data_IF_705426915233
#
_entry.id   IF_705426915233
#
_cell.length_a   1.000
_cell.length_b   1.000
_cell.length_c   1.000
_cell.angle_alpha   90.00
_cell.angle_beta   90.00
_cell.angle_gamma   90.00
#
_symmetry.space_group_name_H-M   'P 1'
#
loop_
_entity.id
_entity.type
_entity.pdbx_description
1 polymer ?
#
# COMPACT_ATOMS: atom_id res chain seq x y z
N UNK A 1 9.08 -7.03 -1.94
CA UNK A 1 9.82 -6.84 -0.51
C UNK A 1 10.85 -6.51 -0.31
N UNK A 2 12.00 -6.82 -1.20
CA UNK A 2 12.96 -5.95 -1.00
C UNK A 2 13.48 -4.71 -1.26
N UNK A 3 12.92 -3.89 -1.53
CA UNK A 3 12.73 -2.29 -2.55
C UNK A 3 12.05 -1.68 -1.43
N UNK A 4 10.95 -2.08 -1.06
CA UNK A 4 9.88 -1.31 -0.29
C UNK A 4 10.73 -1.40 1.51
N UNK A 5 11.41 -2.98 2.09
CA UNK A 5 12.33 -2.90 2.75
C UNK A 5 13.16 -1.96 3.17
N UNK A 6 14.24 -1.89 1.61
CA UNK A 6 15.38 -1.16 1.78
C UNK A 6 14.92 0.81 1.99
N UNK A 7 13.47 1.08 1.49
CA UNK A 7 13.37 2.62 1.58
C UNK A 7 13.05 2.87 2.64
N UNK A 8 11.92 1.98 3.48
CA UNK A 8 12.02 1.97 5.03
C UNK A 8 12.89 2.09 5.48
N UNK A 9 14.04 1.19 5.59
CA UNK A 9 15.72 1.80 6.31
C UNK A 9 15.80 3.18 6.30
N UNK A 10 16.18 3.53 4.71
CA UNK A 10 16.57 4.56 4.18
C UNK A 10 16.18 6.00 4.70
N UNK A 11 14.71 6.25 4.36
CA UNK A 11 13.69 7.00 4.72
C UNK A 11 12.89 7.28 5.97
N UNK A 12 12.75 6.45 6.76
CA UNK A 12 12.35 6.17 7.93
C UNK A 12 10.93 5.99 7.98
N UNK A 13 10.42 6.21 6.59
CA UNK A 13 9.06 5.77 6.28
C UNK A 13 9.04 4.07 6.21
N UNK A 14 7.76 3.38 6.80
CA UNK A 14 6.95 2.17 6.57
C UNK A 14 6.69 2.54 4.88
N UNK A 15 6.95 1.51 3.89
CA UNK A 15 6.14 1.29 3.15
C UNK A 15 5.97 -0.19 2.69
N UNK A 16 4.66 0.28 2.04
CA UNK A 16 3.87 -1.49 2.08
C UNK A 16 3.27 -1.46 0.61
N UNK A 17 3.04 -2.20 0.15
CA UNK A 17 1.84 -2.18 -1.00
C UNK A 17 0.86 -3.01 -0.33
N UNK A 18 -0.38 -2.53 -0.43
CA UNK A 18 -1.59 -3.12 0.11
C UNK A 18 -2.69 -2.77 -0.76
N UNK A 19 -3.25 -4.09 -1.28
CA UNK A 19 -4.01 -4.72 -2.90
C UNK A 19 -5.82 -4.64 -2.22
N UNK A 20 -6.77 -4.67 -3.54
CA UNK A 20 -8.03 -4.78 -3.29
C UNK A 20 -8.00 -6.31 -3.03
N UNK A 21 -7.41 -7.19 -4.15
CA UNK A 21 -7.61 -8.38 -4.12
C UNK A 21 -5.91 -8.77 -3.93
N UNK A 22 -5.45 -9.72 -2.98
CA UNK A 22 -3.64 -10.21 -2.56
C UNK A 22 -3.23 -10.92 -2.94
N UNK A 23 -2.12 -10.85 -3.25
CA UNK A 23 -1.29 -12.29 -3.40
C UNK A 23 -0.53 -12.74 -2.56
N UNK A 24 0.04 -12.16 -1.79
CA UNK A 24 0.74 -12.80 -0.50
C UNK A 24 -0.08 -11.39 0.78
N UNK A 25 -0.94 -12.65 1.53
CA UNK A 25 -1.54 -12.68 2.22
C UNK A 25 -1.12 -11.93 3.83
N UNK A 26 0.44 -12.17 3.85
CA UNK A 26 1.04 -11.36 4.85
C UNK A 26 2.19 -10.22 4.71
N UNK A 27 1.31 -9.94 3.89
CA UNK A 27 2.35 -8.35 3.43
C UNK A 27 1.90 -7.40 2.66
N UNK A 28 0.79 -7.62 2.06
CA UNK A 28 -0.66 -7.06 1.01
C UNK A 28 -2.02 -6.89 1.55
N UNK A 29 -2.50 -7.04 2.84
CA UNK A 29 -3.69 -7.03 3.60
C UNK A 29 -3.29 -5.38 3.93
N UNK A 30 -4.84 -4.89 3.90
CA UNK A 30 -4.80 -3.29 4.00
C UNK A 30 -5.63 -3.48 5.71
N UNK A 31 -5.17 -2.64 6.57
CA UNK A 31 -5.95 -2.11 7.82
C UNK A 31 -6.93 -1.43 7.30
N UNK A 32 -7.57 -1.18 8.57
CA UNK A 32 -9.21 -0.46 8.38
C UNK A 32 -9.04 1.33 7.39
N UNK A 33 -8.16 2.23 8.22
CA UNK A 33 -8.22 3.09 7.30
C UNK A 33 -7.15 2.72 6.07
N UNK A 34 -6.73 2.22 5.77
CA UNK A 34 -6.10 1.50 4.35
C UNK A 34 -7.19 1.19 3.17
N UNK A 35 -8.17 0.43 3.91
CA UNK A 35 -9.45 -0.23 3.42
C UNK A 35 -10.40 0.95 2.86
N UNK A 36 -10.68 1.92 3.92
CA UNK A 36 -11.48 3.37 3.65
C UNK A 36 -10.85 3.98 2.44
N UNK A 37 -9.70 4.16 2.35
CA UNK A 37 -8.90 4.88 1.46
C UNK A 37 -9.04 4.34 0.00
N UNK A 38 -9.03 2.74 -0.07
CA UNK A 38 -8.87 1.44 -0.99
C UNK A 38 -10.41 2.17 -1.67
N UNK A 39 -11.58 2.38 -1.11
CA UNK A 39 -12.75 2.51 -1.43
C UNK A 39 -12.77 3.53 -2.26
N UNK A 40 -12.22 4.68 -1.50
CA UNK A 40 -12.42 6.13 -1.80
C UNK A 40 -11.92 6.11 -3.38
N UNK A 41 -10.73 5.82 -3.38
CA UNK A 41 -9.91 5.23 -5.15
C UNK A 41 -10.46 4.70 -5.88
N UNK A 42 -11.14 3.94 -5.18
CA UNK A 42 -12.35 3.00 -6.55
C UNK A 42 -12.86 3.98 -7.00
N UNK A 43 -13.76 4.79 -6.58
CA UNK A 43 -15.17 5.85 -6.77
C UNK A 43 -13.81 7.65 -7.19
N UNK A 44 -13.40 7.53 -6.98
CA UNK A 44 -12.46 8.63 -7.35
C UNK A 44 -12.42 8.39 -8.94
N UNK A 45 -11.52 7.32 -8.82
CA UNK A 45 -11.15 6.60 -10.58
C UNK A 45 -12.33 6.17 -11.27
N UNK A 46 -13.72 5.88 -10.33
CA UNK A 46 -14.74 5.66 -11.73
C UNK A 46 -15.51 6.62 -11.61
N UNK A 47 -15.27 8.08 -11.06
CA UNK A 47 -15.88 9.10 -11.44
C UNK A 47 -14.44 10.11 -12.29
N UNK A 48 -13.84 9.69 -12.88
CA UNK A 48 -12.56 10.28 -14.13
C UNK A 48 -11.62 10.84 -13.61
N UNK A 49 -11.44 10.39 -12.08
CA UNK A 49 -10.25 11.57 -11.34
C UNK A 49 -9.21 10.68 -12.32
N UNK A 50 -8.12 11.38 -12.64
CA UNK A 50 -6.90 11.02 -13.22
C UNK A 50 -6.20 10.15 -12.49
N UNK A 51 -5.91 9.17 -12.31
CA UNK A 51 -4.98 7.78 -11.70
C UNK A 51 -3.91 8.39 -11.08
N UNK A 52 -2.91 9.10 -11.57
CA UNK A 52 -1.90 9.79 -11.38
C UNK A 52 -2.03 10.64 -10.04
N UNK A 53 -3.04 11.64 -9.90
CA UNK A 53 -3.52 12.19 -8.96
C UNK A 53 -4.21 11.73 -7.78
N UNK A 54 -4.72 10.20 -7.78
CA UNK A 54 -5.17 9.82 -6.85
C UNK A 54 -3.99 9.49 -5.79
N UNK A 55 -4.09 10.14 -4.48
CA UNK A 55 -3.82 10.21 -3.46
C UNK A 55 -4.31 10.82 -2.43
N UNK A 56 -3.83 10.26 -1.21
CA UNK A 56 -4.47 10.72 0.04
C UNK A 56 -3.24 10.74 1.40
N UNK A 57 -3.27 12.04 1.45
CA UNK A 57 -2.94 12.37 3.13
C UNK A 57 -3.47 12.32 4.41
N UNK A 58 -2.71 11.47 5.11
CA UNK A 58 -3.83 12.03 6.76
C UNK A 58 -2.17 12.29 7.79
N UNK A 59 -2.88 12.83 9.03
CA UNK A 59 -1.66 13.48 10.02
C UNK A 59 -2.68 13.32 10.93
N UNK A 60 -2.56 12.40 12.32
CA UNK A 60 -2.89 12.53 13.79
C UNK A 60 -2.07 12.88 14.11
N UNK A 61 -2.32 13.64 15.58
CA UNK A 61 -1.43 14.15 17.04
C UNK A 61 -2.15 12.84 18.09
N UNK A 62 -0.89 12.12 18.53
CA UNK A 62 -1.14 11.11 20.26
C UNK A 62 -0.43 11.73 21.15
N UNK A 63 -0.56 11.26 22.10
CA UNK A 63 0.36 11.16 23.14
C UNK A 63 2.42 11.28 22.90
N UNK A 64 2.47 9.90 21.81
CA UNK A 64 3.84 10.38 21.64
C UNK A 64 4.57 10.93 20.50
N UNK A 65 3.77 11.59 19.49
CA UNK A 65 3.79 12.56 18.56
C UNK A 65 2.93 12.74 17.84
N UNK A 66 2.93 12.87 16.66
CA UNK A 66 2.59 12.96 15.31
C UNK A 66 2.13 11.92 14.13
N UNK A 67 1.33 11.02 13.88
CA UNK A 67 1.22 10.09 13.12
C UNK A 67 1.21 10.39 11.74
N UNK A 68 2.01 9.92 10.85
CA UNK A 68 1.49 10.75 9.38
C UNK A 68 1.48 9.47 8.03
N UNK A 69 0.43 9.44 7.82
CA UNK A 69 -0.05 8.36 6.41
C UNK A 69 -0.40 9.15 5.28
N UNK A 70 0.67 8.42 4.09
CA UNK A 70 0.42 8.70 2.76
C UNK A 70 -0.38 7.35 2.01
N UNK A 71 -0.99 7.48 1.05
CA UNK A 71 -1.61 6.78 0.10
C UNK A 71 -1.12 6.87 -1.29
N UNK A 72 -1.00 6.45 -2.37
CA UNK A 72 -0.91 6.80 -3.13
C UNK A 72 -1.16 5.74 -4.49
N UNK A 73 -2.75 5.86 -5.43
CA UNK A 73 -3.23 5.10 -5.77
C UNK A 73 -2.27 3.92 -6.93
N UNK A 74 -2.46 2.78 -7.00
CA UNK A 74 -1.84 1.72 -8.08
C UNK A 74 -2.83 1.89 -9.44
N UNK A 75 -2.47 1.71 -10.60
CA UNK A 75 -3.91 1.21 -11.30
C UNK A 75 -3.18 0.21 -12.33
N UNK A 76 -4.47 -0.75 -12.65
CA UNK A 76 -3.54 -1.85 -13.67
C UNK A 76 -2.98 -1.34 -14.83
N UNK A 77 -1.75 -1.28 -15.47
CA UNK A 77 -1.27 -0.79 -16.76
C UNK A 77 -1.75 -2.03 -17.58
N UNK A 78 -1.26 -2.01 -19.05
CA UNK A 78 -0.92 -3.33 -19.84
C UNK A 78 -0.05 -4.25 -19.68
N UNK A 79 0.82 -4.14 -19.00
CA UNK A 79 2.24 -4.64 -18.40
C UNK A 79 1.98 -5.57 -17.66
N UNK A 80 0.73 -5.00 -16.50
CA UNK A 80 0.47 -5.78 -15.32
C UNK A 80 -0.04 -6.77 -15.32
N UNK A 81 -1.35 -6.57 -17.01
CA UNK A 81 -2.13 -7.60 -17.06
C UNK A 81 -1.20 -9.23 -17.35
N UNK A 82 0.04 -9.10 -17.52
CA UNK A 82 0.57 -10.37 -17.47
C UNK A 82 0.63 -11.94 -16.57
N UNK A 83 0.73 -11.08 -15.30
CA UNK A 83 0.43 -11.67 -14.08
C UNK A 83 -0.42 -11.86 -13.60
N UNK A 84 -1.56 -10.55 -13.83
CA UNK A 84 -2.53 -9.88 -12.94
C UNK A 84 -3.60 -10.06 -13.88
N UNK A 85 -4.00 -10.13 -14.97
CA UNK A 85 -4.85 -10.47 -15.97
C UNK A 85 -5.74 -11.78 -15.42
N UNK A 86 -6.74 -12.28 -16.55
CA UNK A 86 -7.65 -13.42 -16.01
C UNK A 86 -6.61 -14.91 -16.31
N UNK A 87 -6.59 -15.64 -15.21
CA UNK A 87 -5.85 -17.03 -15.27
C UNK A 87 -5.64 -17.51 -16.27
N UNK A 88 -6.80 -17.77 -17.46
CA UNK A 88 -6.92 -18.03 -18.20
C UNK A 88 -5.66 -17.72 -19.19
N UNK A 89 -5.47 -16.57 -19.46
CA UNK A 89 -4.18 -16.04 -20.30
C UNK A 89 -2.62 -15.96 -19.49
N UNK A 90 -2.59 -16.33 -18.39
CA UNK A 90 -1.14 -16.51 -18.05
C UNK A 90 -0.43 -17.50 -18.80
N UNK A 91 0.60 -17.50 -19.10
CA UNK A 91 1.59 -18.74 -19.40
C UNK A 91 1.66 -19.74 -18.32
N UNK A 92 1.44 -20.90 -18.87
CA UNK A 92 1.44 -22.36 -17.80
C UNK A 92 2.76 -22.00 -17.19
N UNK A 93 3.70 -21.61 -17.60
CA UNK A 93 4.88 -21.97 -16.47
C UNK A 93 4.70 -20.78 -15.47
N UNK A 94 4.41 -19.51 -15.66
CA UNK A 94 3.78 -18.61 -14.52
C UNK A 94 3.15 -19.17 -13.88
N UNK A 95 1.95 -19.72 -14.82
CA UNK A 95 0.98 -20.00 -13.16
C UNK A 95 1.17 -20.94 -12.79
N UNK A 96 1.83 -22.30 -12.70
CA UNK A 96 2.52 -23.28 -12.43
C UNK A 96 3.22 -22.58 -11.10
N UNK A 97 4.07 -21.45 -10.92
CA UNK A 97 5.13 -20.77 -10.20
C UNK A 97 4.08 -20.09 -9.19
N UNK A 98 2.77 -19.36 -9.85
CA UNK A 98 2.41 -18.79 -8.79
C UNK A 98 1.53 -19.52 -7.66
N UNK A 99 0.90 -20.60 -8.50
CA UNK A 99 0.29 -21.25 -7.58
C UNK A 99 0.94 -22.21 -6.55
N UNK A 100 2.49 -22.10 -6.65
CA UNK A 100 3.52 -23.10 -6.04
C UNK A 100 3.78 -21.77 -4.74
N UNK A 101 3.93 -21.24 -5.16
CA UNK A 101 4.66 -19.91 -4.27
C UNK A 101 3.79 -18.79 -3.52
N UNK A 102 2.36 -18.74 -4.44
CA UNK A 102 0.81 -18.08 -3.40
C UNK A 102 0.08 -18.94 -3.42
N UNK A 103 -0.70 -20.16 -3.02
CA UNK A 103 -1.60 -20.89 -3.16
C UNK A 103 -2.90 -20.21 -3.10
N UNK A 104 -3.08 -19.01 -2.38
CA UNK A 104 -3.97 -18.22 -1.95
C UNK A 104 -3.96 -17.71 -2.89
N UNK A 105 -3.26 -16.69 -3.91
CA UNK A 105 -3.46 -15.89 -4.89
C UNK A 105 -4.79 -15.23 -5.11
N UNK A 106 -5.17 -14.39 -4.70
CA UNK A 106 -6.27 -13.60 -4.82
C UNK A 106 -6.20 -11.98 -6.29
N UNK A 107 -5.17 -11.84 -6.86
CA UNK A 107 -4.15 -10.99 -7.22
C UNK A 107 -4.64 -11.08 -8.79
N UNK A 108 -5.55 -11.84 -9.02
CA UNK A 108 -6.20 -12.32 -10.79
C UNK A 108 -7.04 -11.63 -11.18
N UNK A 109 -7.47 -11.69 -12.34
CA UNK A 109 -8.54 -11.29 -13.13
C UNK A 109 -8.91 -9.80 -13.34
N UNK A 110 -7.78 -8.90 -13.07
CA UNK A 110 -8.11 -7.27 -13.60
C UNK A 110 -7.81 -7.04 -14.74
N UNK A 111 -8.40 -6.24 -15.33
CA UNK A 111 -8.89 -5.40 -16.52
C UNK A 111 -7.63 -4.34 -16.28
N UNK A 112 -6.67 -4.06 -17.65
CA UNK A 112 -6.74 -2.39 -17.76
C UNK A 112 -7.43 -1.25 -17.25
N UNK A 113 -6.69 -0.30 -16.56
CA UNK A 113 -7.02 0.51 -15.44
C UNK A 113 -8.34 0.52 -14.87
N UNK A 114 -7.91 -1.00 -14.13
CA UNK A 114 -8.57 -1.45 -12.85
C UNK A 114 -7.92 -1.05 -11.76
N UNK A 115 -8.23 -0.64 -10.28
CA UNK A 115 -7.42 -0.02 -9.16
C UNK A 115 -6.83 -1.38 -8.78
N UNK A 116 -5.59 -1.17 -9.14
CA UNK A 116 -4.80 -2.34 -8.35
C UNK A 116 -4.73 -2.74 -6.98
N UNK A 117 -4.24 -1.42 -6.25
CA UNK A 117 -4.22 -1.24 -4.81
C UNK A 117 -3.57 -0.06 -4.73
N UNK A 118 -2.84 0.31 -3.72
CA UNK A 118 -1.90 1.54 -3.31
C UNK A 118 -0.61 1.02 -2.42
N UNK A 119 0.30 1.99 -2.85
CA UNK A 119 1.42 2.47 -1.80
C UNK A 119 0.65 2.89 -0.42
N UNK A 120 1.24 2.49 0.25
CA UNK A 120 1.08 2.90 2.04
C UNK A 120 2.05 3.12 2.73
N UNK A 121 2.22 4.46 2.74
CA UNK A 121 3.36 4.94 3.49
C UNK A 121 2.77 5.71 5.48
N UNK A 122 3.88 4.92 6.15
CA UNK A 122 3.02 5.72 7.41
C UNK A 122 4.86 5.68 7.80
N UNK A 123 4.78 7.29 9.24
CA UNK A 123 5.74 7.25 9.73
C UNK A 123 5.54 8.24 11.47
N UNK A 124 5.91 7.69 12.29
CA UNK A 124 5.74 8.55 13.30
C UNK A 124 6.84 9.90 14.00
N UNK A 125 6.27 10.71 14.01
CA UNK A 125 7.66 12.35 14.11
C UNK A 125 6.98 12.49 15.66
N UNK A 126 8.05 11.80 16.81
CA UNK A 126 7.70 12.02 17.95
C UNK A 126 8.28 13.52 18.29
N UNK A 127 7.21 13.83 19.04
CA UNK A 127 6.75 15.05 20.11
C UNK A 127 8.07 15.55 20.74
N UNK A 128 9.23 16.67 20.65
CA UNK A 128 10.29 16.87 21.49
C UNK A 128 9.96 17.58 22.76
N UNK A 129 8.71 17.53 23.77
CA UNK A 129 8.53 17.06 24.76
C UNK A 129 8.81 16.23 25.68
N UNK A 130 9.58 15.33 25.49
CA UNK A 130 10.16 14.41 26.47
C UNK A 130 11.49 14.74 26.78
N UNK A 131 12.44 15.69 26.22
CA UNK A 131 13.52 16.39 27.33
C UNK A 131 13.68 17.48 27.74
N UNK A 132 12.45 17.71 28.63
CA UNK A 132 12.60 19.12 28.88
C UNK A 132 12.14 18.87 31.19
N UNK A 133 12.11 17.36 30.93
CA UNK A 133 12.31 17.23 32.20
C UNK A 133 13.49 15.97 33.37
N UNK A 134 14.48 16.56 32.10
CA UNK A 134 15.43 16.39 33.25
C UNK A 134 16.36 17.35 33.87
N UNK A 135 15.93 18.33 34.53
CA UNK A 135 16.62 19.26 34.93
C UNK A 135 15.83 20.46 35.85
N UNK A 136 15.07 19.70 36.56
CA UNK A 136 15.41 20.84 38.05
C UNK A 136 15.45 20.06 39.29
N UNK A 137 16.07 19.46 40.02
CA UNK A 137 16.01 19.03 41.62
C UNK A 137 17.42 19.65 42.21
N UNK A 138 17.63 20.84 42.39
CA UNK A 138 18.19 21.53 43.55
C UNK A 138 17.34 21.92 44.62
#
# INVERSE_FOLDING_TARGET
>A
PAIASRLSRESGWQVKRVGTRVRNSLTGLPDDWEQLQLADFAERLSAGEPANEIAEFNATVGPRGRTERYMKAIVMGPQCLACHGPRATQAPALRAALDREYPHDAATGYAAGELRGAFSLQRIVLSSASTARAGVER
#
